data_IF_759371273412
#
_entry.id   IF_759371273412
#
_cell.length_a   1.000
_cell.length_b   1.000
_cell.length_c   1.000
_cell.angle_alpha   90.00
_cell.angle_beta   90.00
_cell.angle_gamma   90.00
#
_symmetry.space_group_name_H-M   'P 1'
#
loop_
_entity.id
_entity.type
_entity.pdbx_description
1 polymer ?
#
# COMPACT_ATOMS: atom_id res chain seq x y z
N UNK A 1 29.79 7.54 -26.03
CA UNK A 1 30.52 7.39 -23.86
C UNK A 1 29.29 6.37 -23.19
N UNK A 2 29.87 6.10 -22.22
CA UNK A 2 29.91 4.82 -21.14
C UNK A 2 30.33 5.16 -19.92
N UNK A 3 29.20 3.95 -19.45
CA UNK A 3 29.36 4.20 -17.89
C UNK A 3 31.00 3.81 -17.43
N UNK A 4 32.00 3.26 -18.48
CA UNK A 4 33.46 3.35 -17.79
C UNK A 4 33.97 5.05 -18.38
N UNK A 5 33.01 5.58 -18.86
CA UNK A 5 33.52 7.05 -18.50
C UNK A 5 33.01 8.26 -17.56
N UNK A 6 31.94 7.41 -16.77
CA UNK A 6 31.57 7.51 -15.81
C UNK A 6 32.14 7.53 -14.30
N UNK A 7 32.70 5.89 -14.51
CA UNK A 7 33.47 5.66 -13.42
C UNK A 7 35.17 6.35 -13.70
N UNK A 8 35.32 6.62 -14.89
CA UNK A 8 37.24 7.85 -15.15
C UNK A 8 36.00 8.89 -14.35
N UNK A 9 35.35 9.60 -14.68
CA UNK A 9 35.43 10.76 -13.94
C UNK A 9 34.86 10.71 -12.65
N UNK A 10 34.34 9.92 -11.93
CA UNK A 10 34.05 9.94 -10.29
C UNK A 10 35.42 9.31 -9.88
N UNK A 11 36.37 8.94 -10.43
CA UNK A 11 38.06 8.27 -9.57
C UNK A 11 38.66 9.70 -9.81
N UNK A 12 38.29 10.30 -11.12
CA UNK A 12 39.15 11.98 -11.15
C UNK A 12 39.12 12.25 -10.11
N UNK A 13 37.76 12.67 -9.27
CA UNK A 13 37.73 13.59 -7.88
C UNK A 13 38.68 12.90 -6.60
N UNK A 14 38.58 11.54 -6.70
CA UNK A 14 39.40 10.84 -5.78
C UNK A 14 40.92 11.16 -5.40
N UNK A 15 41.68 11.21 -4.39
CA UNK A 15 43.09 11.10 -4.25
C UNK A 15 43.51 9.76 -5.16
N UNK A 16 45.00 10.11 -5.61
CA UNK A 16 45.48 8.84 -6.23
C UNK A 16 46.02 7.98 -4.83
N UNK A 17 45.79 8.26 -3.78
CA UNK A 17 46.59 7.64 -2.09
C UNK A 17 45.57 8.15 -1.32
N UNK A 18 44.64 7.51 -0.20
CA UNK A 18 44.34 7.78 0.71
C UNK A 18 42.75 8.07 0.50
N UNK A 19 41.71 8.57 0.99
CA UNK A 19 40.49 8.59 0.95
C UNK A 19 40.02 10.11 1.08
N UNK A 20 38.99 10.04 -0.29
CA UNK A 20 38.65 11.36 -0.58
C UNK A 20 36.64 11.37 -1.28
N UNK A 21 36.54 12.42 -1.38
CA UNK A 21 34.98 12.73 -1.60
C UNK A 21 34.85 12.81 -3.07
N UNK A 22 33.55 11.99 -3.80
CA UNK A 22 33.07 11.95 -5.03
C UNK A 22 31.67 13.07 -4.49
N UNK A 23 31.22 14.02 -5.76
CA UNK A 23 30.40 14.61 -6.00
C UNK A 23 29.25 13.97 -7.10
N UNK A 24 28.39 13.96 -6.68
CA UNK A 24 27.28 13.95 -7.73
C UNK A 24 26.65 15.43 -8.03
N UNK A 25 27.62 15.91 -9.39
CA UNK A 25 27.04 17.06 -10.31
C UNK A 25 26.80 16.64 -11.84
N UNK A 26 26.21 17.49 -12.62
CA UNK A 26 25.39 17.20 -14.08
C UNK A 26 27.03 17.31 -14.38
N UNK A 27 28.43 17.78 -14.16
CA UNK A 27 29.47 17.69 -14.97
C UNK A 27 29.75 16.37 -14.73
N UNK A 28 29.95 15.91 -13.78
CA UNK A 28 29.91 14.14 -13.27
C UNK A 28 29.25 13.20 -14.07
N UNK A 29 27.55 13.33 -14.09
CA UNK A 29 26.83 12.46 -14.65
C UNK A 29 26.60 12.81 -15.96
N UNK A 30 27.10 13.96 -16.47
CA UNK A 30 26.82 13.79 -18.11
C UNK A 30 28.12 13.07 -18.89
N UNK A 31 29.20 12.77 -17.63
CA UNK A 31 30.28 11.94 -18.63
C UNK A 31 29.46 10.72 -19.07
N UNK A 32 28.38 10.01 -18.33
CA UNK A 32 27.81 8.72 -18.96
C UNK A 32 27.42 8.93 -20.35
N UNK A 33 26.78 10.25 -20.41
CA UNK A 33 26.10 10.66 -22.08
C UNK A 33 24.57 10.03 -21.39
N UNK A 34 24.17 9.85 -20.83
CA UNK A 34 23.05 10.01 -20.35
C UNK A 34 21.93 11.51 -20.72
N UNK A 35 20.49 11.25 -21.06
CA UNK A 35 19.67 12.04 -21.79
C UNK A 35 18.98 12.72 -20.78
N UNK A 36 18.65 12.01 -19.04
CA UNK A 36 17.99 12.06 -18.04
C UNK A 36 18.94 12.41 -17.05
N UNK A 37 20.08 13.58 -17.32
CA UNK A 37 21.01 14.07 -15.87
C UNK A 37 20.00 14.27 -15.24
N UNK A 38 19.58 15.47 -15.59
CA UNK A 38 18.92 16.48 -15.30
C UNK A 38 17.46 16.11 -14.09
N UNK A 39 16.71 15.18 -14.99
CA UNK A 39 15.66 14.25 -14.04
C UNK A 39 16.13 13.96 -12.86
N UNK A 40 17.66 12.97 -12.86
CA UNK A 40 18.48 12.34 -11.72
C UNK A 40 19.06 13.41 -10.72
N UNK A 41 18.98 14.50 -10.97
CA UNK A 41 19.41 15.29 -9.84
C UNK A 41 18.82 16.32 -9.62
N UNK A 42 17.33 16.17 -10.44
CA UNK A 42 16.09 16.75 -9.43
C UNK A 42 15.58 16.07 -8.65
N UNK A 43 15.67 14.50 -9.03
CA UNK A 43 14.87 13.13 -7.82
C UNK A 43 15.57 13.31 -6.88
N UNK A 44 16.78 13.41 -6.65
CA UNK A 44 17.83 13.70 -5.55
C UNK A 44 17.11 14.44 -4.76
N UNK A 45 17.08 15.92 -5.16
CA UNK A 45 16.69 17.16 -4.49
C UNK A 45 15.08 16.61 -4.05
N UNK A 46 14.61 15.78 -5.03
CA UNK A 46 12.78 15.71 -4.37
C UNK A 46 12.61 14.76 -3.28
N UNK A 47 13.35 13.59 -3.40
CA UNK A 47 13.06 12.59 -2.72
C UNK A 47 14.23 12.49 -1.23
N UNK A 48 15.35 12.77 -1.46
CA UNK A 48 16.36 12.76 -0.93
C UNK A 48 16.52 13.93 0.43
N UNK A 49 15.53 15.15 -0.39
CA UNK A 49 15.33 16.55 0.64
C UNK A 49 16.65 16.99 0.56
N UNK A 50 17.60 16.82 -0.51
CA UNK A 50 18.78 17.69 -0.95
C UNK A 50 18.71 19.11 -1.05
N UNK A 51 19.31 20.01 0.12
CA UNK A 51 19.11 21.21 -0.05
C UNK A 51 19.01 21.80 -1.95
N UNK A 52 18.62 22.77 -2.09
CA UNK A 52 18.14 23.64 -3.62
C UNK A 52 20.18 23.85 -3.92
N UNK A 53 20.67 23.31 -4.78
CA UNK A 53 22.29 23.79 -4.78
C UNK A 53 22.72 23.45 -3.98
N UNK A 54 22.72 22.24 -3.07
CA UNK A 54 23.38 21.43 -2.00
C UNK A 54 23.52 19.64 -3.36
N UNK A 55 24.47 19.35 -3.33
CA UNK A 55 25.12 18.66 -4.01
C UNK A 55 25.48 17.26 -2.92
N UNK A 56 24.59 15.94 -3.67
CA UNK A 56 25.11 14.63 -2.70
C UNK A 56 26.00 14.40 -3.20
N UNK A 57 27.10 14.07 -1.59
CA UNK A 57 28.16 14.17 -1.59
C UNK A 57 29.07 12.88 -1.37
N UNK A 58 29.17 11.58 -1.71
CA UNK A 58 30.13 10.25 -1.07
C UNK A 58 31.62 10.75 -0.34
N UNK A 59 31.37 10.30 0.78
CA UNK A 59 33.14 10.57 1.48
C UNK A 59 33.79 9.17 1.74
N UNK A 60 34.89 9.33 2.41
CA UNK A 60 35.39 8.34 3.04
C UNK A 60 35.63 7.26 1.75
N UNK A 61 36.16 7.38 0.40
CA UNK A 61 36.33 6.89 -0.69
C UNK A 61 37.43 6.76 -1.52
N UNK A 62 38.20 5.24 -1.75
CA UNK A 62 39.08 5.01 -2.44
C UNK A 62 38.89 5.40 -3.27
N UNK A 63 39.94 5.14 -4.72
CA UNK A 63 40.04 4.92 -6.37
C UNK A 63 39.42 3.24 -6.73
N UNK A 64 39.72 2.57 -5.73
CA UNK A 64 39.10 0.98 -5.32
C UNK A 64 38.08 0.82 -5.32
N UNK A 65 37.74 1.87 -4.35
CA UNK A 65 35.64 1.68 -4.01
C UNK A 65 34.96 1.42 -5.65
N UNK A 66 35.24 2.40 -6.36
CA UNK A 66 34.90 3.03 -7.92
C UNK A 66 35.12 1.54 -8.74
N UNK A 67 34.03 0.32 -8.87
CA UNK A 67 34.56 -0.80 -9.46
C UNK A 67 33.75 -0.59 -10.62
N UNK A 68 34.57 -0.74 -11.99
CA UNK A 68 34.30 -0.71 -13.57
C UNK A 68 33.01 -1.59 -13.62
N UNK A 69 32.02 -0.94 -14.85
CA UNK A 69 31.55 -1.92 -15.11
C UNK A 69 31.77 -3.00 -16.51
N UNK A 70 31.47 -4.01 -16.42
CA UNK A 70 32.08 -5.05 -17.16
C UNK A 70 30.73 -5.83 -17.74
N UNK A 71 30.80 -5.78 -19.21
CA UNK A 71 29.48 -5.60 -19.97
C UNK A 71 28.12 -4.79 -19.76
N UNK A 72 27.75 -5.74 -19.51
CA UNK A 72 26.58 -5.18 -19.05
C UNK A 72 26.18 -5.17 -17.87
N UNK A 73 27.28 -5.40 -17.11
CA UNK A 73 27.21 -5.32 -15.65
C UNK A 73 27.22 -3.76 -14.88
N UNK A 74 26.84 -3.34 -13.92
CA UNK A 74 26.52 -2.04 -13.38
C UNK A 74 27.87 -1.12 -13.27
N UNK A 75 28.14 0.19 -13.04
CA UNK A 75 29.13 0.61 -12.56
C UNK A 75 28.43 0.62 -10.99
N UNK A 76 29.46 0.25 -9.76
CA UNK A 76 29.13 0.47 -8.48
C UNK A 76 30.28 0.79 -7.59
N UNK A 77 29.60 1.63 -6.69
CA UNK A 77 30.16 2.06 -5.38
C UNK A 77 30.57 1.17 -3.97
N UNK A 78 30.76 0.80 -3.38
CA UNK A 78 30.68 -0.25 -2.56
C UNK A 78 30.82 -0.17 -1.17
N UNK A 79 31.12 1.85 -0.91
CA UNK A 79 31.49 2.22 0.35
C UNK A 79 31.42 3.68 0.55
N UNK A 80 31.83 4.19 1.48
CA UNK A 80 31.58 5.69 1.72
C UNK A 80 30.78 6.00 2.55
N UNK A 81 30.69 7.08 2.89
CA UNK A 81 29.63 7.86 3.77
C UNK A 81 28.80 9.51 3.18
N UNK A 82 27.65 9.17 3.24
CA UNK A 82 26.92 10.50 2.59
C UNK A 82 25.93 10.86 4.40
N UNK A 83 25.23 12.19 3.34
CA UNK A 83 23.98 12.45 4.68
C UNK A 83 23.28 13.40 3.80
N UNK A 84 21.74 13.01 4.44
CA UNK A 84 20.66 13.68 4.10
C UNK A 84 19.78 13.59 5.28
N UNK A 85 18.88 14.75 5.04
CA UNK A 85 17.85 14.74 6.23
C UNK A 85 18.61 15.02 8.08
N UNK A 86 19.70 15.63 7.74
CA UNK A 86 20.33 15.84 8.98
C UNK A 86 20.71 14.30 9.22
N UNK A 87 21.25 13.21 9.07
CA UNK A 87 21.42 12.21 8.66
C UNK A 87 22.71 11.49 8.22
N UNK A 88 23.27 11.05 9.27
CA UNK A 88 24.58 10.34 8.44
C UNK A 88 24.64 9.03 8.04
N UNK A 89 24.73 8.81 7.05
CA UNK A 89 24.86 7.17 6.60
C UNK A 89 26.18 6.35 6.05
N UNK A 90 25.77 4.99 6.59
CA UNK A 90 26.89 4.37 5.44
C UNK A 90 26.28 4.02 4.06
N UNK A 91 27.25 4.10 3.16
CA UNK A 91 26.58 3.71 1.63
C UNK A 91 27.00 2.25 1.62
N UNK A 92 25.98 1.62 1.68
CA UNK A 92 26.63 0.11 1.23
C UNK A 92 26.68 -0.50 -0.38
N UNK A 93 25.71 0.03 -1.05
CA UNK A 93 26.14 0.27 -2.54
C UNK A 93 25.28 1.78 -3.22
N UNK A 94 26.30 2.19 -3.83
CA UNK A 94 25.52 3.26 -5.17
C UNK A 94 26.00 2.56 -6.49
N UNK A 95 24.84 2.49 -7.08
CA UNK A 95 25.06 1.28 -8.67
C UNK A 95 24.54 2.06 -9.31
N UNK A 96 25.04 2.33 -10.63
CA UNK A 96 24.75 2.71 -11.78
C UNK A 96 24.47 1.90 -13.46
N UNK A 97 23.28 2.35 -13.28
CA UNK A 97 22.82 1.26 -15.43
C UNK A 97 22.58 2.21 -15.95
N UNK A 98 23.04 2.13 -17.24
CA UNK A 98 22.77 2.60 -18.70
C UNK A 98 22.29 1.77 -19.52
N UNK A 99 20.93 1.97 -20.25
CA UNK A 99 20.29 1.62 -20.84
C UNK A 99 19.09 2.42 -21.80
N UNK A 100 19.69 2.28 -23.29
CA UNK A 100 19.05 3.04 -24.36
C UNK A 100 19.78 5.03 -23.53
N UNK A 101 20.37 4.88 -23.18
CA UNK A 101 21.02 6.48 -23.01
C UNK A 101 19.83 6.73 -21.84
N UNK A 102 19.33 6.21 -20.91
CA UNK A 102 18.88 5.97 -19.78
C UNK A 102 19.81 5.52 -18.40
N UNK A 103 20.01 7.04 -17.71
CA UNK A 103 20.75 6.09 -16.66
C UNK A 103 19.94 6.01 -15.34
N UNK A 104 20.10 5.14 -14.75
CA UNK A 104 19.22 4.44 -13.43
C UNK A 104 20.55 4.87 -12.46
N UNK A 105 19.75 5.29 -11.40
CA UNK A 105 20.77 5.38 -10.26
C UNK A 105 19.93 4.48 -9.07
N UNK A 106 20.60 4.17 -8.45
CA UNK A 106 20.45 3.30 -6.95
C UNK A 106 21.21 3.71 -6.25
N UNK A 107 20.63 4.00 -4.73
CA UNK A 107 21.60 4.22 -3.64
C UNK A 107 20.99 3.69 -2.48
N UNK A 108 21.36 2.59 -1.99
CA UNK A 108 21.24 1.82 -0.73
C UNK A 108 22.24 2.50 0.70
N UNK A 109 21.52 2.80 1.70
CA UNK A 109 22.54 2.73 2.34
C UNK A 109 21.81 2.16 4.10
N UNK A 110 22.77 2.23 4.74
CA UNK A 110 22.75 1.72 6.05
C UNK A 110 23.67 2.24 7.53
N UNK A 111 23.46 1.86 8.77
CA UNK A 111 24.14 2.22 10.01
C UNK A 111 24.08 4.13 10.19
N UNK A 112 22.21 4.28 10.19
CA UNK A 112 21.87 5.68 10.06
C UNK A 112 22.28 6.20 11.39
N UNK A 113 22.57 7.20 11.39
CA UNK A 113 23.44 8.10 13.06
C UNK A 113 22.59 9.11 12.47
N UNK A 114 22.47 10.35 13.79
CA UNK A 114 22.56 11.72 13.57
C UNK A 114 23.89 12.39 13.46
N UNK A 115 23.77 13.78 13.33
CA UNK A 115 24.76 14.35 13.16
C UNK A 115 25.70 14.23 14.88
N UNK A 116 24.99 14.05 15.62
CA UNK A 116 25.37 14.04 16.74
C UNK A 116 26.46 12.66 17.08
N UNK A 117 26.12 11.75 16.07
CA UNK A 117 26.44 10.45 16.58
C UNK A 117 25.47 9.25 17.48
N UNK A 118 24.11 9.70 17.89
CA UNK A 118 22.86 9.08 18.33
C UNK A 118 22.56 8.22 17.27
N UNK A 119 21.58 7.31 18.16
CA UNK A 119 21.38 6.73 17.32
C UNK A 119 19.81 7.00 16.17
N UNK A 120 19.98 7.01 14.85
CA UNK A 120 18.80 7.75 14.24
C UNK A 120 17.17 7.17 14.53
N UNK A 121 16.29 7.92 14.41
CA UNK A 121 14.61 7.80 14.29
C UNK A 121 13.52 8.41 13.35
N UNK A 122 12.70 8.31 13.09
CA UNK A 122 12.07 8.70 11.94
C UNK A 122 11.61 9.95 11.98
N UNK A 123 11.47 10.43 13.13
CA UNK A 123 11.41 11.92 13.91
C UNK A 123 12.74 12.67 13.36
N UNK A 124 13.96 12.43 13.35
CA UNK A 124 14.86 12.62 13.38
C UNK A 124 15.52 13.44 11.77
N UNK A 125 14.66 12.23 10.61
CA UNK A 125 14.62 12.84 9.28
C UNK A 125 13.62 13.20 8.95
N UNK A 126 12.52 13.11 9.66
CA UNK A 126 10.92 13.77 9.35
C UNK A 126 10.09 14.08 10.72
N UNK A 127 10.77 15.39 10.99
CA UNK A 127 10.62 16.07 12.08
C UNK A 127 8.81 16.12 12.98
N UNK A 128 7.80 15.78 11.49
CA UNK A 128 6.81 16.11 11.54
C UNK A 128 6.03 14.54 12.45
N UNK A 129 7.08 13.39 12.32
CA UNK A 129 6.57 12.43 12.82
C UNK A 129 6.91 12.16 14.61
N UNK A 130 7.58 12.78 14.97
CA UNK A 130 7.68 13.08 16.60
C UNK A 130 6.70 13.00 17.21
N UNK A 131 5.57 13.16 16.77
CA UNK A 131 3.78 13.26 17.57
C UNK A 131 3.67 11.61 17.28
N UNK A 132 4.25 10.77 16.89
CA UNK A 132 4.21 9.39 16.81
C UNK A 132 5.12 8.69 17.07
N UNK A 133 5.99 8.56 18.08
CA UNK A 133 7.17 7.86 19.05
C UNK A 133 6.88 6.36 18.82
N UNK A 134 5.58 5.89 18.43
CA UNK A 134 5.34 4.50 18.57
C UNK A 134 5.97 3.89 16.90
N UNK A 135 6.01 4.80 16.13
CA UNK A 135 6.75 3.94 14.87
C UNK A 135 8.43 3.96 15.17
N UNK A 136 9.12 4.53 15.70
CA UNK A 136 10.07 4.37 16.38
C UNK A 136 11.33 3.75 17.29
N UNK A 137 10.15 3.22 18.20
CA UNK A 137 9.98 1.50 18.91
C UNK A 137 10.39 0.38 18.23
N UNK A 138 9.24 0.80 17.28
CA UNK A 138 8.32 -0.61 15.59
C UNK A 138 9.49 -1.20 15.14
N UNK A 139 11.05 -0.62 15.05
CA UNK A 139 11.58 -1.38 13.74
C UNK A 139 13.30 -1.00 14.33
N UNK A 140 14.10 -2.23 13.20
CA UNK A 140 15.63 -2.22 13.85
C UNK A 140 16.09 -2.28 12.60
N UNK A 141 17.24 -1.82 12.08
CA UNK A 141 18.27 -1.92 11.10
C UNK A 141 17.56 -1.15 9.68
N UNK A 142 17.21 0.24 10.40
CA UNK A 142 16.93 0.94 9.10
C UNK A 142 17.76 0.93 7.76
N UNK A 143 17.07 1.18 6.34
CA UNK A 143 17.95 1.19 5.21
C UNK A 143 16.96 2.26 4.72
N UNK A 144 17.60 2.53 3.63
CA UNK A 144 17.39 3.73 2.96
C UNK A 144 17.86 3.27 1.56
N UNK A 145 16.60 3.23 0.50
CA UNK A 145 16.68 2.73 -1.22
C UNK A 145 16.26 3.67 -1.79
N UNK A 146 17.36 4.44 -2.46
CA UNK A 146 16.62 5.36 -3.28
C UNK A 146 17.20 4.65 -4.39
N UNK A 147 15.74 4.75 -5.81
CA UNK A 147 15.93 4.70 -6.73
C UNK A 147 15.20 5.73 -7.94
N UNK A 148 15.90 6.01 -9.34
CA UNK A 148 15.65 7.04 -10.07
C UNK A 148 14.66 6.49 -11.23
N UNK A 149 14.02 4.96 -10.57
CA UNK A 149 13.05 4.39 -11.46
C UNK A 149 12.45 3.26 -10.65
N UNK A 150 11.40 2.86 -11.20
CA UNK A 150 10.72 1.55 -10.58
C UNK A 150 11.57 0.21 -11.24
N UNK A 151 12.16 -0.84 -10.10
CA UNK A 151 12.74 -1.86 -10.20
C UNK A 151 11.83 -2.93 -9.91
N UNK A 152 11.91 -3.78 -10.38
CA UNK A 152 10.75 -5.00 -10.02
C UNK A 152 11.94 -6.21 -9.51
N UNK A 153 11.56 -7.10 -8.14
CA UNK A 153 12.52 -8.06 -7.87
C UNK A 153 13.54 -7.79 -7.54
N UNK A 154 13.76 -5.99 -6.56
CA UNK A 154 15.29 -5.87 -6.21
C UNK A 154 15.57 -6.79 -4.75
N UNK A 155 17.16 -7.16 -4.99
CA UNK A 155 17.42 -7.59 -3.74
C UNK A 155 17.61 -7.13 -2.59
N UNK A 156 16.81 -7.40 -1.43
CA UNK A 156 17.19 -6.40 -0.86
C UNK A 156 17.79 -7.42 0.24
N UNK A 157 17.60 -6.85 1.90
CA UNK A 157 18.51 -7.23 2.81
C UNK A 157 18.19 -8.54 3.00
N UNK A 158 18.87 -9.64 3.55
CA UNK A 158 18.21 -11.21 4.10
C UNK A 158 17.79 -12.17 2.84
N UNK A 159 17.96 -11.89 1.55
CA UNK A 159 17.65 -12.78 0.58
C UNK A 159 15.68 -12.60 0.59
N UNK A 160 15.71 -11.43 0.92
CA UNK A 160 14.25 -11.00 0.21
C UNK A 160 14.32 -10.13 -0.96
N UNK A 161 13.23 -10.09 -1.85
CA UNK A 161 13.58 -9.78 -3.48
C UNK A 161 12.08 -8.67 -3.16
N UNK A 162 12.03 -7.60 -2.93
CA UNK A 162 10.77 -6.24 -3.30
C UNK A 162 10.70 -5.32 -4.49
N UNK A 163 9.92 -4.87 -4.82
CA UNK A 163 9.86 -3.95 -6.19
C UNK A 163 10.26 -2.60 -5.58
N UNK A 164 11.35 -2.17 -6.26
CA UNK A 164 11.54 -1.07 -6.10
C UNK A 164 10.72 -0.15 -6.27
N UNK A 165 10.35 1.43 -5.75
CA UNK A 165 9.35 2.27 -6.59
C UNK A 165 10.36 3.60 -6.74
N UNK A 166 9.89 4.21 -7.44
CA UNK A 166 10.91 5.65 -7.77
C UNK A 166 10.99 6.10 -6.77
N UNK A 167 11.81 6.73 -6.30
CA UNK A 167 12.07 7.71 -5.16
C UNK A 167 12.66 6.89 -4.09
N UNK A 168 12.58 7.76 -3.09
CA UNK A 168 12.92 7.03 -1.79
C UNK A 168 12.31 5.75 -0.68
N UNK A 169 12.60 4.54 -0.94
CA UNK A 169 12.12 3.88 -0.58
C UNK A 169 12.85 3.57 1.22
N UNK A 170 12.11 3.20 2.18
CA UNK A 170 12.68 2.77 3.29
C UNK A 170 12.24 1.00 3.66
N UNK A 171 13.50 0.59 4.19
CA UNK A 171 13.23 -0.63 4.71
C UNK A 171 13.54 -0.87 6.51
N UNK A 172 13.10 -1.46 7.03
CA UNK A 172 13.53 -1.56 8.40
C UNK A 172 12.77 -3.35 9.10
N UNK A 173 13.54 -4.07 9.90
CA UNK A 173 13.00 -5.04 10.48
C UNK A 173 12.29 -5.16 11.64
N UNK A 174 10.79 -5.58 11.61
CA UNK A 174 9.96 -5.43 12.49
C UNK A 174 9.96 -6.12 13.71
N UNK A 175 9.89 -5.57 14.81
CA UNK A 175 9.53 -5.64 16.19
C UNK A 175 8.33 -6.12 16.64
N UNK A 176 7.80 -6.82 16.10
CA UNK A 176 6.50 -7.99 16.71
C UNK A 176 6.00 -8.01 18.11
N UNK A 177 6.92 -7.73 18.82
CA UNK A 177 7.23 -7.94 20.39
C UNK A 177 6.43 -6.73 21.12
N UNK A 178 6.57 -5.52 20.05
CA UNK A 178 5.72 -4.11 20.82
C UNK A 178 4.19 -4.31 21.18
N UNK A 179 3.46 -4.13 22.09
CA UNK A 179 2.46 -4.12 22.36
C UNK A 179 1.35 -3.71 21.45
N UNK A 180 1.77 -2.69 20.43
CA UNK A 180 0.98 -2.27 19.63
C UNK A 180 0.74 -3.14 18.70
N UNK A 181 1.67 -4.02 17.97
CA UNK A 181 1.13 -5.09 17.36
C UNK A 181 0.94 -5.91 17.81
N UNK A 182 0.54 -6.68 19.21
CA UNK A 182 -0.22 -7.27 19.95
C UNK A 182 -1.65 -7.81 19.12
N UNK A 183 -2.23 -6.80 18.88
CA UNK A 183 -3.37 -6.74 18.32
C UNK A 183 -3.23 -7.68 16.73
N UNK A 184 -2.09 -7.09 15.81
CA UNK A 184 -1.80 -8.08 14.81
C UNK A 184 -1.56 -9.06 14.79
N UNK A 185 -0.71 -9.64 15.40
CA UNK A 185 -0.08 -11.01 16.16
C UNK A 185 -1.02 -11.61 16.24
N UNK A 186 -1.73 -11.69 17.14
CA UNK A 186 -3.26 -11.77 17.52
C UNK A 186 -4.32 -12.38 16.35
N UNK A 187 -4.39 -11.47 15.71
CA UNK A 187 -5.93 -11.20 14.46
C UNK A 187 -4.78 -12.85 13.03
N UNK A 188 -3.34 -12.38 13.27
CA UNK A 188 -2.90 -13.40 11.81
C UNK A 188 -2.41 -14.82 12.67
N UNK A 189 -2.26 -14.85 13.81
CA UNK A 189 -1.84 -16.56 15.12
C UNK A 189 -3.54 -17.23 14.45
N UNK A 190 -4.53 -15.99 14.17
CA UNK A 190 -6.13 -16.46 14.24
C UNK A 190 -5.82 -16.88 12.91
N UNK A 191 -5.43 -16.44 11.65
CA UNK A 191 -5.52 -16.50 10.54
C UNK A 191 -4.46 -18.31 10.14
N UNK A 192 -4.45 -18.22 10.78
CA UNK A 192 -3.55 -19.13 10.81
C UNK A 192 -1.71 -19.26 10.38
N UNK A 193 -1.17 -17.57 9.70
CA UNK A 193 -0.67 -17.33 9.30
C UNK A 193 0.24 -17.65 10.37
N UNK A 194 1.93 -18.25 10.01
CA UNK A 194 2.89 -18.45 10.89
C UNK A 194 3.74 -17.27 10.34
N UNK A 195 3.93 -16.58 11.38
CA UNK A 195 5.08 -15.55 11.40
C UNK A 195 6.64 -16.01 11.08
N UNK A 196 7.47 -15.70 10.10
CA UNK A 196 8.72 -15.59 10.44
C UNK A 196 9.37 -14.36 11.23
N UNK A 197 10.60 -14.75 11.85
CA UNK A 197 11.14 -13.74 12.62
C UNK A 197 11.43 -12.75 11.44
N UNK A 198 11.78 -13.04 10.40
CA UNK A 198 12.47 -12.01 9.22
C UNK A 198 11.08 -11.11 8.66
N UNK A 199 10.18 -10.67 9.24
CA UNK A 199 9.18 -9.68 9.28
C UNK A 199 9.93 -8.19 9.23
N UNK A 200 9.56 -7.63 8.17
CA UNK A 200 10.27 -5.98 7.63
C UNK A 200 9.31 -5.02 7.56
N UNK A 201 9.41 -4.05 7.54
CA UNK A 201 8.79 -2.92 6.35
C UNK A 201 9.33 -2.21 5.55
N UNK A 202 8.63 -2.50 4.11
CA UNK A 202 8.89 -1.89 3.15
C UNK A 202 8.37 -1.00 2.52
N UNK A 203 8.51 -0.03 2.01
CA UNK A 203 7.71 0.66 1.15
C UNK A 203 8.10 1.98 1.08
N UNK A 204 7.33 3.43 0.09
CA UNK A 204 7.61 4.50 0.31
C UNK A 204 7.60 5.33 0.98
N UNK A 205 8.40 6.30 1.12
CA UNK A 205 8.72 8.09 1.54
C UNK A 205 8.70 8.92 0.58
N UNK A 206 7.55 9.08 0.35
CA UNK A 206 7.47 10.48 -0.82
C UNK A 206 6.77 11.36 -0.14
N UNK A 207 8.54 12.15 -0.42
CA UNK A 207 8.94 13.77 0.58
C UNK A 207 8.30 14.51 -1.10
N UNK A 208 7.98 14.55 -2.47
CA UNK A 208 7.33 15.18 -3.13
C UNK A 208 5.99 15.53 -3.16
N UNK A 209 5.84 14.35 -2.92
CA UNK A 209 3.85 14.71 -3.32
C UNK A 209 3.73 14.38 -1.33
N UNK A 210 3.75 15.40 -0.56
CA UNK A 210 3.48 15.78 0.86
C UNK A 210 1.92 15.94 0.47
N UNK A 211 1.68 15.40 1.42
CA UNK A 211 -0.20 15.19 1.91
C UNK A 211 -0.78 16.60 2.16
N UNK A 212 -1.76 16.49 1.33
CA UNK A 212 -1.91 18.78 0.69
C UNK A 212 -2.93 18.40 2.14
N UNK A 213 -3.48 20.10 2.73
CA UNK A 213 -4.46 20.30 3.58
C UNK A 213 -4.29 20.57 5.20
N UNK A 214 -3.04 20.23 5.34
CA UNK A 214 -2.43 19.64 6.93
C UNK A 214 -1.71 21.07 7.03
N UNK A 215 -1.41 21.43 8.72
CA UNK A 215 -0.59 22.42 9.36
C UNK A 215 1.22 22.11 9.20
N UNK A 216 1.38 20.93 9.30
CA UNK A 216 2.29 20.57 8.78
C UNK A 216 2.43 19.51 7.48
N UNK A 217 3.79 19.94 6.45
CA UNK A 217 3.35 18.79 5.67
C UNK A 217 3.96 17.85 5.90
N UNK A 218 3.26 16.43 6.01
CA UNK A 218 3.78 15.00 5.65
C UNK A 218 4.34 14.49 5.23
N UNK A 219 5.54 13.89 4.98
CA UNK A 219 5.58 12.92 3.85
C UNK A 219 4.51 11.88 3.45
N UNK A 220 4.24 11.62 2.27
CA UNK A 220 3.30 10.11 2.16
C UNK A 220 4.33 8.91 2.45
N UNK A 221 3.38 8.34 3.60
CA UNK A 221 4.36 7.08 4.06
C UNK A 221 3.40 6.53 3.97
N UNK A 222 3.93 5.25 3.30
CA UNK A 222 3.16 3.99 3.18
C UNK A 222 4.27 2.72 3.55
N UNK A 223 3.68 2.03 4.16
CA UNK A 223 5.34 1.04 4.50
C UNK A 223 4.11 -0.38 4.92
N UNK A 224 4.68 -1.25 4.38
CA UNK A 224 4.17 -2.88 4.06
C UNK A 224 5.23 -3.90 4.27
N UNK A 225 4.00 -5.01 5.02
CA UNK A 225 5.00 -6.14 5.26
C UNK A 225 4.16 -7.61 4.52
N UNK A 226 4.87 -7.80 3.91
CA UNK A 226 3.88 -8.88 2.97
C UNK A 226 3.72 -10.13 4.50
N UNK A 227 2.92 -10.88 4.53
CA UNK A 227 2.67 -11.87 5.54
C UNK A 227 3.02 -13.47 5.26
N UNK A 228 3.31 -13.64 3.56
CA UNK A 228 3.40 -15.22 3.10
C UNK A 228 4.85 -15.00 2.55
N UNK A 229 5.52 -15.98 2.75
CA UNK A 229 6.84 -15.92 2.14
C UNK A 229 7.26 -15.84 0.25
N UNK A 230 5.69 -15.94 -0.18
CA UNK A 230 5.57 -16.48 -1.41
C UNK A 230 4.76 -14.94 -1.69
N UNK A 231 4.83 -14.37 -3.02
CA UNK A 231 4.08 -13.36 -3.01
C UNK A 231 2.50 -14.11 -4.06
N UNK A 232 2.60 -15.19 -4.49
CA UNK A 232 1.55 -16.28 -5.14
C UNK A 232 0.85 -16.74 -4.10
N UNK A 233 1.04 -16.78 -2.65
CA UNK A 233 0.41 -18.22 -2.04
C UNK A 233 -0.90 -17.35 -1.69
N UNK A 234 -1.44 -18.53 -1.82
CA UNK A 234 -3.44 -18.47 -1.44
C UNK A 234 -3.46 -19.23 -0.40
N UNK A 235 -4.49 -18.49 0.59
CA UNK A 235 -4.91 -19.56 1.66
C UNK A 235 -6.41 -19.27 1.96
N UNK A 236 -7.13 -20.03 2.58
CA UNK A 236 -8.81 -20.28 3.04
C UNK A 236 -8.42 -18.88 3.80
N UNK A 237 -9.61 -18.05 4.13
CA UNK A 237 -9.67 -17.34 5.31
C UNK A 237 -11.10 -17.52 5.97
N UNK A 238 -11.99 -18.36 6.77
CA UNK A 238 -12.95 -18.91 7.59
C UNK A 238 -12.97 -19.79 6.53
N UNK A 239 -12.48 -20.61 6.29
CA UNK A 239 -12.47 -21.60 5.14
C UNK A 239 -14.17 -21.02 3.98
N UNK A 240 -14.41 -19.46 4.09
CA UNK A 240 -15.22 -19.30 3.20
C UNK A 240 -14.49 -18.70 2.06
N UNK A 241 -13.24 -17.92 1.86
CA UNK A 241 -12.88 -17.04 1.23
C UNK A 241 -11.07 -17.01 0.45
N UNK A 242 -11.25 -17.56 -0.83
CA UNK A 242 -9.67 -17.60 -1.17
C UNK A 242 -9.38 -16.49 -1.42
N UNK A 243 -7.81 -16.04 -0.99
CA UNK A 243 -7.23 -14.88 -0.76
C UNK A 243 -5.90 -15.16 -0.82
N UNK A 244 -4.98 -14.09 -1.32
CA UNK A 244 -3.38 -14.04 -1.91
C UNK A 244 -2.91 -12.63 -1.32
N UNK A 245 -1.41 -12.23 -1.21
CA UNK A 245 -1.20 -11.46 -0.66
C UNK A 245 -1.32 -10.46 0.27
N UNK A 246 -1.63 -11.72 1.34
CA UNK A 246 -1.72 -10.76 2.60
C UNK A 246 -0.83 -10.21 2.98
N UNK A 247 -0.99 -9.13 3.44
CA UNK A 247 -0.49 -8.17 4.36
C UNK A 247 -0.62 -6.67 5.20
N UNK A 248 0.26 -6.11 6.01
CA UNK A 248 -0.04 -5.38 6.82
C UNK A 248 0.86 -4.33 6.78
N UNK A 249 0.44 -2.90 7.11
CA UNK A 249 1.00 -1.80 6.84
C UNK A 249 1.06 -1.03 8.07
N UNK A 250 2.09 0.24 7.55
CA UNK A 250 1.42 1.73 8.05
C UNK A 250 1.27 2.80 7.14
N UNK A 251 0.13 3.61 7.46
CA UNK A 251 -0.39 4.54 6.80
C UNK A 251 -0.19 5.47 7.55
N UNK A 252 0.04 7.29 7.01
CA UNK A 252 -1.11 8.04 7.54
C UNK A 252 -2.57 8.71 6.82
N UNK A 253 -3.00 8.98 7.96
CA UNK A 253 -4.34 8.96 7.13
C UNK A 253 -4.71 10.79 7.99
N UNK A 254 -5.63 11.13 7.24
CA UNK A 254 -6.36 12.40 7.67
C UNK A 254 -7.82 12.12 8.54
N UNK A 255 -7.24 13.10 9.66
CA UNK A 255 -8.77 13.16 10.88
C UNK A 255 -9.29 14.27 9.93
N UNK A 256 -10.42 14.07 10.07
CA UNK A 256 -11.54 14.47 9.26
C UNK A 256 -12.18 15.38 10.67
N UNK A 257 -11.54 16.34 10.74
CA UNK A 257 -12.65 17.47 11.63
C UNK A 257 -13.75 17.81 11.44
N UNK A 258 -15.19 17.93 11.86
CA UNK A 258 -16.12 18.53 11.51
C UNK A 258 -15.82 20.12 11.16
N UNK A 259 -16.61 20.29 10.16
CA UNK A 259 -16.46 21.38 9.69
C UNK A 259 -16.49 22.82 9.90
N UNK A 260 -16.38 23.46 10.91
CA UNK A 260 -16.94 24.73 11.46
C UNK A 260 -15.23 25.16 12.10
N UNK A 261 -14.24 24.58 12.35
CA UNK A 261 -13.00 26.03 12.71
C UNK A 261 -11.94 25.69 11.14
N UNK A 262 -11.28 27.05 10.94
CA UNK A 262 -10.26 26.48 9.95
C UNK A 262 -8.64 26.00 10.73
N UNK A 263 -9.06 24.93 11.53
CA UNK A 263 -7.51 24.42 12.11
C UNK A 263 -7.34 23.27 10.68
N UNK A 264 -6.46 23.16 10.33
CA UNK A 264 -5.36 22.04 9.16
C UNK A 264 -6.19 21.00 10.14
N UNK A 265 -6.30 20.20 9.06
CA UNK A 265 -6.34 18.69 9.78
C UNK A 265 -5.22 18.22 10.38
N UNK A 266 -5.47 17.10 11.59
CA UNK A 266 -4.67 16.66 12.18
C UNK A 266 -4.34 15.27 11.07
N UNK A 267 -2.65 15.05 11.43
CA UNK A 267 -2.99 13.46 10.79
C UNK A 267 -2.69 12.01 12.50
N UNK A 268 -2.98 11.04 11.55
CA UNK A 268 -3.03 10.13 12.73
C UNK A 268 -1.87 8.62 11.86
N UNK A 269 -1.41 8.01 12.43
CA UNK A 269 -0.93 6.31 11.57
C UNK A 269 -2.15 5.71 11.69
N UNK A 270 -2.15 5.01 11.40
CA UNK A 270 -3.31 3.96 10.75
C UNK A 270 -2.51 2.61 10.31
N UNK A 271 -2.58 1.56 11.45
CA UNK A 271 -2.44 0.38 11.06
C UNK A 271 -3.42 -0.13 10.59
N UNK A 272 -2.85 -0.70 9.02
CA UNK A 272 -3.95 -1.20 8.08
C UNK A 272 -3.04 -2.79 7.93
N UNK A 273 -4.14 -3.91 7.78
CA UNK A 273 -4.40 -5.08 6.94
C UNK A 273 -5.00 -4.64 5.48
N UNK A 274 -3.95 -5.47 4.56
CA UNK A 274 -4.17 -6.04 3.15
C UNK A 274 -4.31 -7.21 2.44
N UNK A 275 -5.21 -7.62 2.17
CA UNK A 275 -5.41 -8.62 1.37
C UNK A 275 -6.20 -9.04 0.20
N UNK A 276 -6.10 -9.92 -0.94
CA UNK A 276 -6.77 -9.74 -2.37
C UNK A 276 -7.65 -10.66 -2.16
N UNK A 277 -8.81 -10.51 -2.37
CA UNK A 277 -9.90 -11.89 -2.69
C UNK A 277 -9.63 -12.27 -3.89
N UNK A 278 -9.47 -13.55 -3.74
CA UNK A 278 -9.56 -14.38 -5.30
C UNK A 278 -11.05 -14.30 -5.29
N UNK A 279 -11.97 -13.95 -6.10
CA UNK A 279 -13.50 -14.06 -6.75
C UNK A 279 -12.91 -14.95 -8.08
N UNK A 280 -12.40 -15.40 -9.28
CA UNK A 280 -12.29 -16.11 -9.86
C UNK A 280 -10.47 -16.17 -10.45
N UNK A 281 -10.37 -16.42 -11.89
CA UNK A 281 -9.15 -16.88 -12.04
C UNK A 281 -8.64 -15.22 -13.12
N UNK A 282 -9.58 -14.16 -13.56
CA UNK A 282 -9.15 -13.02 -13.15
C UNK A 282 -10.04 -11.50 -12.82
N UNK A 283 -10.94 -12.03 -11.46
CA UNK A 283 -11.36 -11.29 -10.60
C UNK A 283 -10.66 -11.17 -9.40
N UNK A 284 -10.42 -10.06 -9.09
CA UNK A 284 -9.30 -10.08 -7.52
C UNK A 284 -9.81 -8.62 -7.08
N UNK A 285 -10.58 -8.56 -5.64
CA UNK A 285 -10.46 -7.40 -5.01
C UNK A 285 -9.41 -7.03 -4.00
N UNK A 286 -9.14 -6.17 -4.00
CA UNK A 286 -8.56 -5.33 -2.60
C UNK A 286 -9.14 -5.35 -1.64
N UNK A 287 -8.78 -5.95 -0.49
CA UNK A 287 -8.95 -5.38 0.71
C UNK A 287 -8.29 -4.85 1.64
N UNK A 288 -9.21 -3.54 2.21
CA UNK A 288 -8.09 -2.79 3.15
C UNK A 288 -8.84 -3.12 4.26
N UNK A 289 -7.94 -2.57 5.51
CA UNK A 289 -9.38 -2.29 7.12
C UNK A 289 -7.72 -1.54 7.93
N UNK A 290 -8.54 -0.44 8.61
CA UNK A 290 -7.52 0.08 9.42
C UNK A 290 -7.62 -0.92 10.97
N UNK A 291 -6.93 -0.59 11.46
CA UNK A 291 -6.82 -1.14 12.42
C UNK A 291 -6.87 -0.05 13.87
N UNK A 292 -8.18 0.24 14.72
CA UNK A 292 -7.81 0.93 15.69
C UNK A 292 -7.49 0.90 16.93
N UNK A 293 -6.89 1.54 17.71
CA UNK A 293 -5.78 0.89 19.33
C UNK A 293 -7.35 0.44 19.79
N UNK A 294 -8.15 0.88 19.90
CA UNK A 294 -9.49 1.57 21.30
C UNK A 294 -11.01 0.31 20.88
N UNK A 295 -10.48 -0.30 19.30
CA UNK A 295 -12.06 -0.66 18.57
C UNK A 295 -11.69 -2.16 19.19
N UNK A 296 -12.02 -3.14 19.49
CA UNK A 296 -12.67 -4.78 19.96
C UNK A 296 -12.97 -5.23 18.88
N UNK A 297 -13.05 -4.56 17.66
CA UNK A 297 -13.95 -4.96 16.66
C UNK A 297 -12.89 -4.65 15.24
N UNK A 298 -12.74 -5.57 14.64
CA UNK A 298 -12.10 -5.07 13.17
C UNK A 298 -13.18 -5.11 11.77
N UNK A 299 -13.32 -4.25 10.95
CA UNK A 299 -14.38 -4.10 9.98
C UNK A 299 -13.70 -4.12 8.53
N UNK A 300 -13.80 -5.14 7.70
CA UNK A 300 -13.19 -5.87 6.82
C UNK A 300 -14.73 -5.18 5.94
N UNK A 301 -14.35 -4.02 4.90
CA UNK A 301 -15.17 -3.12 4.07
C UNK A 301 -14.37 -3.28 2.67
N UNK A 302 -14.93 -3.63 1.70
CA UNK A 302 -14.99 -4.26 0.19
C UNK A 302 -15.48 -3.08 -0.63
N UNK A 303 -14.83 -2.34 -1.51
CA UNK A 303 -15.54 -1.38 -2.71
C UNK A 303 -14.69 -2.22 -3.94
N UNK A 304 -15.65 -2.91 -4.97
CA UNK A 304 -14.44 -3.60 -5.76
C UNK A 304 -14.61 -1.96 -6.67
N UNK A 305 -13.44 -2.15 -7.21
CA UNK A 305 -13.09 -0.89 -7.91
C UNK A 305 -13.18 -0.85 -9.55
N UNK A 306 -14.27 -2.49 -9.82
CA UNK A 306 -14.84 -2.24 -11.25
C UNK A 306 -16.34 -3.54 -10.70
N UNK A 307 -17.48 -3.00 -11.44
CA UNK A 307 -18.69 -3.53 -11.10
C UNK A 307 -18.79 -5.25 -11.22
N UNK A 308 -18.96 -6.17 -10.83
CA UNK A 308 -18.77 -7.35 -10.00
C UNK A 308 -20.25 -7.91 -10.68
N UNK A 309 -20.03 -8.61 -11.84
CA UNK A 309 -21.84 -9.52 -11.95
C UNK A 309 -22.17 -10.41 -10.75
N UNK A 310 -23.50 -10.58 -10.54
CA UNK A 310 -23.91 -11.61 -9.59
C UNK A 310 -22.88 -13.14 -9.35
N UNK A 311 -22.71 -13.40 -10.40
CA UNK A 311 -21.71 -14.60 -10.62
C UNK A 311 -20.29 -14.72 -9.85
N UNK A 312 -20.50 -13.69 -9.72
CA UNK A 312 -18.72 -13.19 -8.62
C UNK A 312 -19.06 -13.30 -7.64
N UNK A 313 -20.51 -12.42 -7.02
CA UNK A 313 -21.21 -12.60 -5.53
C UNK A 313 -21.44 -13.79 -5.13
N UNK A 314 -21.76 -14.60 -5.62
CA UNK A 314 -22.22 -16.25 -5.47
C UNK A 314 -20.79 -17.29 -5.56
N UNK A 315 -19.76 -17.20 -6.48
CA UNK A 315 -18.46 -17.57 -6.25
C UNK A 315 -18.11 -17.02 -4.35
N UNK A 316 -18.48 -16.03 -3.85
CA UNK A 316 -18.12 -15.27 -2.87
C UNK A 316 -18.58 -16.16 -1.74
N UNK A 317 -20.02 -16.67 -1.58
CA UNK A 317 -21.27 -17.18 -0.69
C UNK A 317 -21.03 -18.65 -0.92
N UNK A 318 -19.68 -19.36 -1.02
CA UNK A 318 -19.37 -21.04 -0.72
C UNK A 318 -20.01 -21.75 -2.35
N UNK A 319 -19.50 -21.36 -3.17
CA UNK A 319 -19.86 -21.98 -4.57
C UNK A 319 -21.50 -22.43 -4.89
N UNK A 320 -22.42 -21.98 -4.55
CA UNK A 320 -23.70 -21.95 -4.94
C UNK A 320 -24.08 -21.48 -6.60
N UNK A 321 -24.55 -21.85 -7.32
CA UNK A 321 -24.79 -21.33 -8.50
C UNK A 321 -26.75 -20.84 -9.10
N UNK A 322 -26.39 -19.71 -9.14
CA UNK A 322 -27.64 -19.24 -8.97
C UNK A 322 -29.20 -19.29 -10.01
N UNK A 323 -28.72 -20.04 -11.11
CA UNK A 323 -29.46 -20.84 -12.39
C UNK A 323 -30.37 -21.91 -11.33
N UNK A 324 -29.89 -22.58 -10.74
CA UNK A 324 -30.84 -23.68 -9.80
C UNK A 324 -31.98 -22.84 -9.66
N UNK A 325 -31.89 -22.01 -8.67
CA UNK A 325 -32.85 -21.36 -8.30
C UNK A 325 -33.50 -19.89 -8.42
N UNK A 326 -33.73 -19.67 -10.02
CA UNK A 326 -34.31 -18.83 -10.40
C UNK A 326 -35.28 -18.72 -11.81
N UNK A 327 -36.02 -18.57 -12.30
CA UNK A 327 -36.88 -18.44 -13.36
C UNK A 327 -36.18 -17.83 -14.55
N UNK A 328 -35.96 -17.95 -15.95
CA UNK A 328 -34.85 -17.26 -17.03
C UNK A 328 -35.70 -15.92 -16.98
N UNK A 329 -36.56 -15.84 -17.05
CA UNK A 329 -37.22 -14.24 -17.22
C UNK A 329 -36.73 -13.20 -16.13
N UNK A 330 -36.36 -13.86 -15.13
CA UNK A 330 -35.47 -13.08 -14.03
C UNK A 330 -34.56 -12.70 -14.04
N UNK A 331 -33.51 -14.01 -14.66
CA UNK A 331 -32.43 -13.95 -15.06
C UNK A 331 -31.51 -12.61 -15.90
N UNK A 332 -32.55 -12.24 -16.82
CA UNK A 332 -32.12 -10.82 -17.38
C UNK A 332 -32.54 -9.97 -17.27
N UNK A 333 -33.46 -9.92 -16.36
CA UNK A 333 -33.48 -8.55 -15.17
C UNK A 333 -32.46 -8.59 -14.09
N UNK A 334 -31.71 -9.63 -13.86
CA UNK A 334 -30.73 -9.81 -12.92
C UNK A 334 -29.07 -9.29 -13.63
N UNK A 335 -29.06 -9.49 -14.79
CA UNK A 335 -27.64 -9.00 -15.31
C UNK A 335 -27.44 -7.65 -15.39
N UNK A 336 -28.44 -6.80 -14.49
CA UNK A 336 -28.34 -5.39 -14.45
C UNK A 336 -28.00 -5.32 -13.06
N UNK A 337 -27.76 -5.99 -11.81
CA UNK A 337 -27.39 -6.11 -10.84
C UNK A 337 -25.66 -5.92 -10.68
N UNK A 338 -25.73 -4.96 -9.75
CA UNK A 338 -23.94 -4.52 -9.75
C UNK A 338 -23.89 -4.83 -8.18
N UNK A 339 -22.66 -5.59 -8.36
CA UNK A 339 -21.93 -5.80 -6.93
C UNK A 339 -21.29 -3.91 -6.06
N UNK A 340 -22.28 -4.03 -4.91
CA UNK A 340 -22.01 -2.31 -4.03
C UNK A 340 -21.14 -3.04 -3.14
N UNK A 341 -20.88 -3.55 -2.69
CA UNK A 341 -20.17 -3.85 -1.35
C UNK A 341 -20.20 -4.92 -0.45
N UNK A 342 -18.69 -5.51 -0.18
CA UNK A 342 -19.02 -6.26 1.25
C UNK A 342 -18.36 -5.80 2.49
N UNK A 343 -18.77 -6.41 3.93
CA UNK A 343 -18.61 -6.53 5.19
C UNK A 343 -18.66 -7.20 5.74
N UNK A 344 -17.09 -7.62 6.29
CA UNK A 344 -16.93 -8.93 7.63
C UNK A 344 -16.62 -7.67 8.64
N UNK A 345 -17.33 -8.23 9.53
CA UNK A 345 -17.16 -7.69 11.10
C UNK A 345 -16.58 -8.79 11.72
N UNK A 346 -15.14 -8.45 12.64
CA UNK A 346 -14.87 -9.55 13.21
C UNK A 346 -14.78 -8.85 14.76
N UNK A 347 -15.19 -9.23 15.66
CA UNK A 347 -14.81 -9.37 17.07
C UNK A 347 -13.77 -9.60 17.74
N UNK A 348 -12.62 -9.08 18.22
CA UNK A 348 -11.54 -9.31 18.96
C UNK A 348 -12.07 -9.63 20.69
N UNK A 349 -12.17 -10.41 20.86
CA UNK A 349 -11.76 -11.03 21.82
C UNK A 349 -10.48 -10.64 22.76
N UNK A 350 -9.93 -11.04 24.06
CA UNK A 350 -8.85 -11.20 24.98
C UNK A 350 -8.16 -12.74 24.41
N UNK A 351 -8.75 -13.26 23.66
CA UNK A 351 -8.17 -14.88 23.60
C UNK A 351 -9.39 -15.75 21.99
N UNK A 352 -9.93 -14.91 21.60
CA UNK A 352 -10.69 -15.50 20.36
C UNK A 352 -11.07 -13.98 19.41
N UNK A 353 -11.04 -14.34 18.25
CA UNK A 353 -11.79 -13.74 17.00
C UNK A 353 -13.18 -14.14 16.93
N UNK A 354 -14.38 -13.80 16.68
CA UNK A 354 -15.35 -14.15 16.26
C UNK A 354 -15.97 -13.36 15.08
N UNK A 355 -16.51 -13.97 13.87
CA UNK A 355 -16.69 -13.35 12.73
C UNK A 355 -18.25 -12.96 13.35
N UNK A 356 -18.40 -11.95 13.66
CA UNK A 356 -19.81 -11.37 14.18
C UNK A 356 -20.77 -11.28 13.43
N UNK A 357 -20.36 -10.53 11.57
CA UNK A 357 -21.41 -10.14 11.28
C UNK A 357 -20.92 -10.31 9.64
N UNK A 358 -21.13 -10.60 8.14
CA UNK A 358 -20.85 -10.64 7.14
C UNK A 358 -22.01 -10.02 6.43
N UNK A 359 -21.90 -8.73 5.45
CA UNK A 359 -22.99 -8.28 4.87
C UNK A 359 -22.70 -7.63 3.40
N UNK A 360 -23.46 -8.35 2.73
CA UNK A 360 -23.38 -8.29 1.25
C UNK A 360 -24.27 -7.00 0.46
N UNK A 361 -24.06 -6.33 -0.03
CA UNK A 361 -24.71 -4.96 -0.74
C UNK A 361 -24.55 -5.72 -1.85
N UNK A 362 -25.74 -5.55 -3.10
CA UNK A 362 -25.88 -5.66 -4.11
C UNK A 362 -27.21 -4.64 -4.79
N UNK A 363 -27.25 -3.84 -6.03
CA UNK A 363 -28.00 -2.92 -6.36
C UNK A 363 -28.12 -2.83 -8.41
N UNK A 364 -28.99 -2.22 -8.10
CA UNK A 364 -28.70 -2.11 -9.77
C UNK A 364 -27.71 -0.72 -10.50
N UNK A 365 -27.70 -1.57 -11.18
CA UNK A 365 -26.29 -0.02 -11.73
C UNK A 365 -26.89 1.44 -11.73
N UNK A 366 -26.45 2.19 -11.25
CA UNK A 366 -26.80 3.52 -11.55
C UNK A 366 -27.27 4.22 -12.19
N UNK A 367 -26.22 4.02 -13.54
CA UNK A 367 -26.39 4.35 -14.76
C UNK A 367 -27.33 3.34 -16.11
N UNK A 368 -27.80 2.19 -15.75
CA UNK A 368 -28.67 1.35 -16.32
C UNK A 368 -30.04 1.31 -15.15
N UNK A 369 -30.62 1.76 -15.19
CA UNK A 369 -31.83 1.48 -14.42
C UNK A 369 -32.77 0.73 -15.16
N UNK A 370 -33.08 -0.21 -14.71
CA UNK A 370 -34.35 -0.92 -14.62
C UNK A 370 -35.96 -0.60 -15.10
N UNK A 371 -36.03 -0.94 -16.75
CA UNK A 371 -37.45 -0.83 -17.08
C UNK A 371 -37.85 -2.28 -17.11
N UNK A 372 -39.31 -2.35 -16.03
CA UNK A 372 -39.74 -3.63 -15.86
C UNK A 372 -40.80 -3.76 -17.25
N UNK A 373 -41.74 -2.97 -16.99
CA UNK A 373 -43.06 -2.95 -17.77
C UNK A 373 -44.11 -2.05 -17.83
N UNK A 374 -44.31 -1.47 -18.30
CA UNK A 374 -45.15 0.26 -18.57
C UNK A 374 -46.16 -0.23 -16.99
N UNK A 375 -46.30 0.49 -16.38
CA UNK A 375 -45.68 2.26 -15.95
C UNK A 375 -44.69 1.78 -15.48
N UNK A 376 -43.94 1.34 -15.34
CA UNK A 376 -42.60 1.01 -14.51
C UNK A 376 -41.59 1.44 -14.97
N UNK A 377 -40.54 2.57 -14.92
CA UNK A 377 -39.63 3.08 -15.94
C UNK A 377 -38.67 3.50 -14.12
N UNK A 378 -37.13 3.86 -15.04
CA UNK A 378 -36.02 4.33 -14.36
C UNK A 378 -36.27 3.25 -13.18
N UNK A 379 -36.50 2.04 -12.53
CA UNK A 379 -36.49 1.44 -11.56
C UNK A 379 -34.70 1.18 -10.75
N UNK A 380 -34.56 1.84 -9.66
CA UNK A 380 -33.39 0.70 -8.48
C UNK A 380 -34.16 0.38 -7.49
N UNK A 381 -32.99 -0.47 -7.20
CA UNK A 381 -33.06 -1.35 -5.89
C UNK A 381 -31.95 -1.71 -5.26
N UNK A 382 -31.45 -1.69 -3.73
CA UNK A 382 -30.63 -2.08 -3.16
C UNK A 382 -31.04 -3.47 -2.42
N UNK A 383 -30.42 -4.56 -2.39
CA UNK A 383 -30.08 -5.48 -1.58
C UNK A 383 -28.99 -5.31 -0.46
N UNK A 384 -29.23 -5.11 1.17
CA UNK A 384 -28.36 -5.73 1.81
C UNK A 384 -28.63 -6.93 1.74
N UNK A 385 -27.93 -7.73 2.14
CA UNK A 385 -27.96 -9.61 3.38
C UNK A 385 -26.77 -9.07 4.25
N UNK A 386 -27.06 -9.17 5.55
CA UNK A 386 -26.22 -9.37 6.82
C UNK A 386 -26.79 -10.76 7.17
N UNK A 387 -25.80 -11.43 7.65
CA UNK A 387 -25.33 -12.89 8.44
C UNK A 387 -24.80 -12.48 9.85
N UNK A 388 -25.61 -12.90 10.26
CA UNK A 388 -24.64 -13.11 11.98
C UNK A 388 -24.14 -14.16 12.49
N UNK A 389 -23.13 -13.76 13.02
CA UNK A 389 -22.19 -15.42 13.71
C UNK A 389 -22.08 -16.64 12.66
N UNK A 390 -21.74 -16.14 11.38
CA UNK A 390 -21.68 -17.08 10.15
C UNK A 390 -20.96 -18.51 10.61
N UNK A 391 -20.07 -18.97 11.46
CA UNK A 391 -19.33 -19.41 11.77
C UNK A 391 -19.92 -20.09 12.83
N UNK A 392 -20.77 -20.05 13.30
CA UNK A 392 -21.33 -20.52 14.89
C UNK A 392 -22.73 -21.05 14.41
N UNK A 393 -23.30 -22.62 13.91
CA UNK A 393 -24.27 -22.65 13.12
C UNK A 393 -25.84 -22.86 14.76
N UNK A 394 -25.22 -22.72 15.90
CA UNK A 394 -25.94 -22.26 17.05
C UNK A 394 -26.83 -21.35 16.91
N UNK A 395 -25.90 -19.97 16.36
CA UNK A 395 -26.61 -18.91 16.69
C UNK A 395 -25.85 -18.00 15.50
N UNK A 396 -26.34 -18.46 14.60
CA UNK A 396 -26.34 -17.94 12.95
C UNK A 396 -28.14 -17.48 12.66
N UNK A 397 -27.60 -15.85 12.43
CA UNK A 397 -29.12 -15.73 11.97
C UNK A 397 -29.03 -14.75 10.45
N UNK A 398 -30.20 -14.75 10.13
CA UNK A 398 -29.85 -13.75 8.59
C UNK A 398 -30.70 -12.72 8.59
N UNK A 399 -30.40 -11.51 8.08
CA UNK A 399 -31.44 -10.47 7.74
C UNK A 399 -31.41 -9.93 6.45
N UNK A 400 -32.51 -9.89 5.75
CA UNK A 400 -32.28 -9.25 4.64
C UNK A 400 -33.38 -7.70 4.46
N UNK A 401 -32.71 -6.72 3.51
CA UNK A 401 -33.36 -5.78 3.53
C UNK A 401 -33.42 -5.31 1.95
N UNK A 402 -34.43 -5.26 1.59
CA UNK A 402 -34.75 -4.78 0.39
C UNK A 402 -35.52 -3.54 0.12
N UNK A 403 -34.40 -2.07 -0.80
CA UNK A 403 -35.11 -0.83 -0.68
C UNK A 403 -35.55 -1.02 -2.46
N UNK A 404 -36.56 -0.81 -3.00
CA UNK A 404 -36.65 -0.09 -4.40
C UNK A 404 -36.98 1.15 -4.56
N UNK A 405 -36.52 1.89 -5.27
CA UNK A 405 -37.24 3.13 -5.98
C UNK A 405 -37.63 2.74 -6.97
N UNK A 406 -38.95 3.41 -7.72
CA UNK A 406 -39.93 3.24 -8.92
C UNK A 406 -40.35 4.40 -9.51
N UNK A 407 -40.15 4.70 -10.39
CA UNK A 407 -40.75 5.63 -11.72
C UNK A 407 -41.79 5.17 -12.05
N UNK A 408 -43.02 6.14 -11.93
CA UNK A 408 -44.19 5.45 -13.27
C UNK A 408 -44.13 6.91 -13.96
N UNK A 409 -44.22 6.34 -14.80
CA UNK A 409 -44.75 7.24 -16.80
C UNK A 409 -46.08 7.86 -15.52
N UNK A 410 -46.20 9.42 -16.11
CA UNK A 410 -47.60 10.08 -15.95
C UNK A 410 -48.46 9.22 -16.73
N UNK A 411 -49.38 8.43 -16.13
CA UNK A 411 -50.57 7.91 -17.16
C UNK A 411 -51.31 8.96 -15.87
N UNK A 412 -52.30 9.48 -16.52
CA UNK A 412 -53.52 10.10 -16.09
C UNK A 412 -54.01 9.80 -14.48
N UNK A 413 -54.77 10.81 -13.91
CA UNK A 413 -55.74 10.82 -13.00
C UNK A 413 -56.68 9.53 -13.15
N UNK A 414 -56.39 8.91 -12.06
CA UNK A 414 -57.44 7.55 -12.08
C UNK A 414 -57.76 7.69 -10.70
N UNK A 415 -59.24 7.74 -10.53
CA UNK A 415 -60.03 7.49 -9.23
C UNK A 415 -60.39 6.28 -9.07
N UNK A 416 -59.71 5.42 -8.12
CA UNK A 416 -59.70 3.68 -7.52
C UNK A 416 -60.65 4.15 -6.08
N UNK A 417 -61.82 3.67 -6.50
CA UNK A 417 -63.14 3.23 -5.28
C UNK A 417 -62.51 2.00 -4.91
N UNK A 418 -62.24 1.98 -3.52
CA UNK A 418 -61.93 0.53 -3.34
C UNK A 418 -63.10 -0.02 -2.22
N UNK A 419 -63.94 -0.87 -3.17
CA UNK A 419 -65.18 -1.58 -2.14
C UNK A 419 -64.76 -2.52 -1.21
N UNK A 420 -65.14 -2.86 -0.26
CA UNK A 420 -64.86 -3.54 1.11
C UNK A 420 -65.25 -5.09 0.86
N UNK A 421 -64.52 -5.93 1.31
CA UNK A 421 -64.46 -7.07 1.00
C UNK A 421 -64.30 -7.52 3.15
#
# INVERSE_FOLDING_TARGET
>A
MSLLDLATALRNQLPVTGEGSVVLDQQTLTSSNANNVGTILQNIIDYLGVPVGALLTITNLSRSDVIDPSGSSPLIIKAGKTSFFSTNMFVKTLQFTLSNQTLTMVLQTTDLTNTDGTPWTLGTSFFEFLVFPILDQSFSNPSFIFSTTTLPAWPMENHVTEDLQEGLNFYAELNLTDPIFQSIVYFLNFLGVKFNNDSHFFGQIDNKNRIPGFSLNFPNLQLTSPLLSTKDATFFLFDLFTVSNPKFGVRLIPIAEDSENDCPADVTPELYFELDLIVDATTTLDFSVGLKETENFLMFGVRSPKPLSLEHVFILMAGNKWDDLIPSPLQSALSAIDFQGFIATIGIGNSSFTLSSLTVSVGSDPNKPLNLFPPFKDCSFWVTWTILNPTDPSTKTSAINCEAQVEFEKIGIFNVEIAPA
#
